data_IF_426137502596
#
_entry.id   IF_426137502596
#
_cell.length_a   1.000
_cell.length_b   1.000
_cell.length_c   1.000
_cell.angle_alpha   90.00
_cell.angle_beta   90.00
_cell.angle_gamma   90.00
#
_symmetry.space_group_name_H-M   'P 1'
#
loop_
_entity.id
_entity.type
_entity.pdbx_description
1 polymer ?
#
# COMPACT_ATOMS: atom_id res chain seq x y z
N UNK A 1 -14.17 9.21 -2.99
CA UNK A 1 -14.76 8.21 -4.01
C UNK A 1 -14.43 7.04 -3.51
N UNK A 2 -15.84 6.30 -3.21
CA UNK A 2 -15.56 4.52 -3.09
C UNK A 2 -14.57 3.83 -3.54
N UNK A 3 -14.16 3.85 -4.91
CA UNK A 3 -13.37 3.12 -5.73
C UNK A 3 -12.28 3.39 -5.26
N UNK A 4 -11.80 4.48 -4.81
CA UNK A 4 -10.84 4.90 -4.29
C UNK A 4 -10.14 4.69 -3.12
N UNK A 5 -11.22 4.08 -2.32
CA UNK A 5 -11.14 3.86 -0.70
C UNK A 5 -11.90 2.64 -0.47
N UNK A 6 -11.08 2.29 0.67
CA UNK A 6 -11.09 0.77 0.98
C UNK A 6 -11.25 0.31 2.54
N UNK A 7 -11.60 -0.01 3.50
CA UNK A 7 -11.86 -0.45 4.66
C UNK A 7 -11.89 -1.68 5.52
N UNK A 8 -11.13 -2.09 6.14
CA UNK A 8 -10.84 -3.50 6.48
C UNK A 8 -10.60 -3.38 7.99
N UNK A 9 -11.67 -4.50 8.87
CA UNK A 9 -11.18 -4.17 10.16
C UNK A 9 -10.51 -5.70 10.71
N UNK A 10 -9.21 -6.10 11.45
CA UNK A 10 -9.21 -7.39 11.74
C UNK A 10 -9.60 -7.75 13.01
N UNK A 11 -10.48 -8.78 12.83
CA UNK A 11 -10.98 -9.14 13.94
C UNK A 11 -10.13 -9.57 15.13
N UNK A 12 -9.00 -9.93 15.34
CA UNK A 12 -8.17 -10.27 16.00
C UNK A 12 -7.60 -9.24 16.83
N UNK A 13 -6.89 -8.34 16.33
CA UNK A 13 -6.40 -6.78 16.40
C UNK A 13 -7.36 -6.04 16.90
N UNK A 14 -8.32 -5.76 16.45
CA UNK A 14 -9.17 -4.52 16.43
C UNK A 14 -8.29 -3.19 15.68
N UNK A 15 -7.55 -3.68 14.60
CA UNK A 15 -6.85 -2.61 14.27
C UNK A 15 -8.09 -2.37 12.51
N UNK A 16 -8.04 -1.42 12.16
CA UNK A 16 -8.40 -0.76 11.42
C UNK A 16 -7.96 -0.68 9.98
N UNK A 17 -7.56 -1.10 8.64
CA UNK A 17 -7.00 -0.89 7.74
C UNK A 17 -7.75 -0.33 6.75
N UNK A 18 -6.91 1.09 6.65
CA UNK A 18 -7.48 1.92 5.87
C UNK A 18 -6.82 1.99 4.37
N UNK A 19 -7.17 1.83 3.29
CA UNK A 19 -6.02 2.07 2.36
C UNK A 19 -7.12 2.77 0.99
N UNK A 20 -6.00 3.89 0.82
CA UNK A 20 -6.42 5.05 -0.41
C UNK A 20 -5.50 4.38 -1.38
N UNK A 21 -6.12 4.70 -2.90
CA UNK A 21 -5.26 4.49 -4.13
C UNK A 21 -5.83 5.97 -5.02
N UNK A 22 -4.30 5.80 -5.28
CA UNK A 22 -4.71 7.02 -7.20
C UNK A 22 -5.66 6.11 -7.98
N UNK A 23 -6.35 6.83 -9.55
CA UNK A 23 -6.84 6.62 -10.01
C UNK A 23 -6.66 5.42 -10.48
N UNK A 24 -5.38 5.42 -11.09
CA UNK A 24 -4.34 4.30 -12.04
C UNK A 24 -4.23 2.97 -11.16
N UNK A 25 -4.14 3.01 -9.68
CA UNK A 25 -4.19 2.06 -9.17
C UNK A 25 -5.18 1.28 -8.92
N UNK A 26 -6.80 1.94 -8.75
CA UNK A 26 -7.94 1.35 -9.07
C UNK A 26 -8.21 0.33 -10.23
N UNK A 27 -7.44 1.38 -11.53
CA UNK A 27 -7.85 0.20 -12.31
C UNK A 27 -6.50 -0.94 -12.46
N UNK A 28 -5.12 -0.66 -12.05
CA UNK A 28 -4.60 -1.91 -11.90
C UNK A 28 -5.56 -3.41 -10.87
N UNK A 29 -5.30 -2.81 -10.11
CA UNK A 29 -6.05 -4.05 -9.19
C UNK A 29 -7.72 -4.66 -9.34
N UNK A 30 -8.01 -3.54 -10.42
CA UNK A 30 -9.72 -4.58 -10.71
C UNK A 30 -8.74 -5.24 -11.93
N UNK A 31 -8.47 -5.12 -12.05
CA UNK A 31 -7.23 -6.16 -13.32
C UNK A 31 -6.73 -7.50 -12.95
N UNK A 32 -5.80 -6.76 -11.81
CA UNK A 32 -5.06 -7.69 -10.71
C UNK A 32 -5.30 -8.18 -9.39
N UNK A 33 -6.75 -8.68 -9.50
CA UNK A 33 -7.11 -8.48 -8.05
C UNK A 33 -6.49 -9.33 -7.05
N UNK A 34 -6.15 -10.17 -7.25
CA UNK A 34 -4.94 -11.56 -6.58
C UNK A 34 -3.93 -10.94 -5.91
N UNK A 35 -3.31 -9.35 -6.78
CA UNK A 35 -1.95 -8.40 -6.31
C UNK A 35 -2.61 -7.63 -5.07
N UNK A 36 -3.94 -7.47 -5.24
CA UNK A 36 -4.32 -6.75 -3.94
C UNK A 36 -4.85 -7.67 -2.82
N UNK A 37 -5.36 -8.74 -2.74
CA UNK A 37 -5.11 -9.56 -2.19
C UNK A 37 -3.94 -9.59 -1.50
N UNK A 38 -3.08 -10.28 -1.87
CA UNK A 38 -1.15 -10.25 -1.31
C UNK A 38 -1.00 -9.39 -0.64
N UNK A 39 -1.41 -7.71 -1.37
CA UNK A 39 -0.72 -6.35 -1.06
C UNK A 39 -0.90 -6.75 0.48
N UNK A 40 -2.69 -7.06 0.89
CA UNK A 40 -2.93 -6.24 2.32
C UNK A 40 -2.48 -7.49 3.30
N UNK A 41 -2.02 -8.80 2.76
CA UNK A 41 -2.18 -9.82 3.62
C UNK A 41 -0.43 -9.48 3.99
N UNK A 42 -0.05 -8.82 3.05
CA UNK A 42 1.65 -8.14 3.57
C UNK A 42 1.99 -7.44 4.14
N UNK A 43 0.62 -6.47 4.41
CA UNK A 43 0.64 -5.17 5.07
C UNK A 43 -0.06 -5.41 6.62
N UNK A 44 -0.48 -6.20 6.35
CA UNK A 44 -1.03 -7.29 8.37
C UNK A 44 0.62 -7.73 8.51
N UNK A 45 1.06 -8.62 8.10
CA UNK A 45 2.19 -9.13 8.28
C UNK A 45 3.27 -8.00 8.95
N UNK A 46 3.57 -7.04 7.86
CA UNK A 46 4.35 -5.84 8.40
C UNK A 46 4.13 -5.49 10.02
N UNK A 47 2.88 -5.05 9.60
CA UNK A 47 2.52 -4.30 10.99
C UNK A 47 2.58 -5.33 11.95
N UNK A 48 2.48 -6.74 11.95
CA UNK A 48 2.73 -7.73 13.06
C UNK A 48 4.55 -8.00 13.23
N UNK A 49 5.02 -7.15 12.34
CA UNK A 49 6.05 -7.43 12.68
C UNK A 49 7.21 -8.55 12.17
N UNK A 50 6.15 -9.00 11.09
CA UNK A 50 7.42 -10.38 10.09
C UNK A 50 8.35 -9.37 9.06
N UNK A 51 9.25 -10.11 9.26
CA UNK A 51 10.19 -9.37 8.05
C UNK A 51 10.35 -9.96 6.60
N UNK A 52 10.25 -11.14 6.65
CA UNK A 52 10.05 -12.14 5.45
C UNK A 52 9.09 -11.22 4.44
N UNK A 53 9.09 -9.90 4.35
CA UNK A 53 8.10 -9.50 3.14
C UNK A 53 9.33 -8.42 2.17
N UNK A 54 9.02 -8.54 0.99
CA UNK A 54 10.23 -7.65 -0.01
C UNK A 54 9.89 -6.30 0.03
N UNK A 55 10.01 -5.47 1.16
CA UNK A 55 9.43 -4.15 0.92
C UNK A 55 11.12 -3.12 1.36
N UNK A 56 11.04 -2.18 0.42
CA UNK A 56 11.96 -2.01 0.75
C UNK A 56 11.64 0.14 0.47
N UNK A 57 12.79 0.85 0.64
CA UNK A 57 12.48 2.24 0.70
C UNK A 57 12.20 2.73 -0.83
N UNK A 58 11.31 3.63 -1.58
CA UNK A 58 11.54 4.10 -2.68
C UNK A 58 12.07 5.57 -2.95
N UNK A 59 13.03 5.54 -4.06
CA UNK A 59 13.57 6.44 -4.27
C UNK A 59 12.85 7.66 -5.71
N UNK A 60 11.76 7.09 -5.86
CA UNK A 60 11.72 7.92 -7.34
C UNK A 60 10.59 9.18 -6.67
N UNK A 61 10.97 9.89 -7.64
CA UNK A 61 9.73 11.17 -7.54
C UNK A 61 8.30 11.18 -7.79
N UNK A 62 7.22 11.40 -6.32
CA UNK A 62 6.20 11.70 -6.53
C UNK A 62 5.34 12.72 -6.82
N UNK A 63 4.92 13.27 -7.30
CA UNK A 63 3.87 14.55 -7.83
C UNK A 63 3.27 15.38 -6.74
N UNK A 64 2.14 14.00 -5.93
CA UNK A 64 1.19 14.40 -5.44
C UNK A 64 0.91 13.56 -4.09
N UNK A 65 0.69 13.86 -2.62
CA UNK A 65 0.60 13.02 -1.92
C UNK A 65 -0.39 13.68 -0.91
N UNK A 66 -1.01 12.98 -0.42
CA UNK A 66 -2.25 13.34 0.62
C UNK A 66 -1.38 14.37 1.70
N UNK A 67 -2.15 15.23 2.26
CA UNK A 67 -1.40 16.06 3.53
C UNK A 67 -0.78 14.92 4.43
N UNK A 68 -1.78 14.30 4.52
CA UNK A 68 -1.46 13.44 6.02
C UNK A 68 -0.13 12.04 5.87
N UNK A 69 0.27 12.01 4.62
CA UNK A 69 1.35 11.36 3.88
C UNK A 69 2.58 12.10 3.59
N UNK A 70 2.47 13.11 3.74
CA UNK A 70 3.42 14.10 3.44
C UNK A 70 5.18 14.23 4.00
N UNK A 71 4.59 13.93 4.81
CA UNK A 71 5.83 13.71 6.08
C UNK A 71 6.59 11.71 5.76
N UNK A 72 5.95 11.21 5.50
CA UNK A 72 6.12 9.27 5.31
C UNK A 72 7.08 9.40 4.23
N UNK A 73 7.99 8.29 4.27
CA UNK A 73 8.84 7.54 3.60
C UNK A 73 7.54 6.68 2.37
N UNK A 74 8.01 6.77 1.32
CA UNK A 74 7.30 6.02 0.25
C UNK A 74 8.35 4.63 0.36
N UNK A 75 7.36 3.46 0.29
CA UNK A 75 8.38 2.06 -0.01
C UNK A 75 7.85 1.32 -1.04
N UNK A 76 8.38 0.38 -1.64
CA UNK A 76 8.25 -0.45 -2.13
C UNK A 76 7.79 -2.13 -1.97
N UNK A 77 6.54 -2.36 -2.68
CA UNK A 77 6.69 -3.90 -1.53
C UNK A 77 6.45 -4.41 -3.14
N UNK A 78 7.20 -5.38 -3.48
CA UNK A 78 7.78 -6.35 -4.41
C UNK A 78 6.68 -7.47 -3.96
N UNK A 79 5.59 -7.63 -4.87
CA UNK A 79 4.73 -9.23 -5.31
C UNK A 79 5.15 -9.90 -6.44
N UNK A 80 5.24 -11.05 -6.50
CA UNK A 80 6.05 -11.59 -7.39
C UNK A 80 6.31 -10.88 -8.59
N UNK A 81 5.40 -10.77 -9.95
CA UNK A 81 6.34 -9.71 -10.90
C UNK A 81 5.73 -8.14 -10.91
N UNK A 82 4.94 -7.98 -9.77
CA UNK A 82 4.61 -6.50 -9.97
C UNK A 82 4.89 -6.02 -8.81
N UNK A 83 5.23 -4.39 -8.53
CA UNK A 83 5.42 -3.88 -7.78
C UNK A 83 4.49 -2.97 -7.07
N UNK A 84 4.23 -3.05 -5.94
CA UNK A 84 3.32 -1.73 -5.34
C UNK A 84 3.90 -0.41 -4.69
N UNK A 85 3.80 0.82 -4.84
CA UNK A 85 4.82 1.79 -4.26
C UNK A 85 3.41 2.32 -3.42
N UNK A 86 4.33 2.68 -2.27
CA UNK A 86 2.49 3.14 -1.33
C UNK A 86 3.46 3.81 0.18
N UNK A 87 2.81 4.78 0.48
CA UNK A 87 3.07 5.28 1.88
C UNK A 87 2.17 4.44 3.07
N UNK A 88 2.57 4.70 4.07
CA UNK A 88 2.26 4.30 5.47
C UNK A 88 1.99 4.78 6.72
N UNK A 89 1.01 5.23 7.40
CA UNK A 89 0.88 6.02 8.64
C UNK A 89 -0.11 4.85 9.24
N UNK A 90 1.26 4.68 10.19
CA UNK A 90 0.41 3.73 11.58
C UNK A 90 0.28 4.71 12.90
N UNK A 91 -0.81 4.37 13.38
CA UNK A 91 -2.15 5.08 14.45
C UNK A 91 -1.99 3.95 15.68
N UNK A 92 -0.81 3.44 16.00
CA UNK A 92 -1.27 1.88 16.61
C UNK A 92 -1.96 2.43 18.38
N UNK A 93 -1.91 4.23 19.05
CA UNK A 93 -2.72 4.26 19.80
C UNK A 93 -4.45 4.29 19.54
N UNK A 94 -4.82 4.27 18.20
CA UNK A 94 -6.35 4.16 17.52
C UNK A 94 -6.60 3.04 16.94
N UNK A 95 -5.34 2.26 17.40
CA UNK A 95 -5.75 0.66 16.21
C UNK A 95 -5.88 1.00 14.86
N UNK A 96 -5.40 1.97 14.29
CA UNK A 96 -5.90 2.24 12.70
C UNK A 96 -3.78 2.41 12.06
N UNK A 97 -4.36 2.00 10.82
CA UNK A 97 -3.11 1.80 9.62
C UNK A 97 -3.77 2.60 8.56
N UNK A 98 -2.98 3.36 8.27
CA UNK A 98 -3.53 4.38 7.14
C UNK A 98 -2.54 3.59 5.81
N UNK A 99 -2.94 3.43 4.57
CA UNK A 99 -2.21 3.29 3.79
C UNK A 99 -2.15 3.74 2.39
N UNK A 100 -1.77 4.21 1.41
CA UNK A 100 -1.87 5.46 0.12
C UNK A 100 -1.09 4.65 -0.58
N UNK A 101 -1.50 3.99 -1.94
CA UNK A 101 -1.58 3.26 -3.13
C UNK A 101 -1.08 4.16 -4.02
N UNK A 102 -0.03 4.72 -4.34
CA UNK A 102 0.49 4.93 -5.22
C UNK A 102 0.50 4.64 -6.96
N UNK A 103 1.19 3.76 -6.89
CA UNK A 103 1.31 2.81 -8.15
C UNK A 103 1.29 1.59 -7.90
N UNK A 104 0.85 0.91 -9.23
CA UNK A 104 1.05 -0.49 -8.82
C UNK A 104 1.34 -1.06 -10.79
N UNK A 105 2.59 -1.88 -10.82
CA UNK A 105 2.23 -2.15 -12.32
C UNK A 105 3.31 -3.26 -12.27
N UNK A 106 3.78 -3.64 -13.27
CA UNK A 106 4.34 -4.87 -13.23
C UNK A 106 5.93 -4.27 -12.96
N UNK A 107 7.06 -5.14 -12.69
CA UNK A 107 7.96 -4.70 -12.79
C UNK A 107 9.16 -3.77 -13.44
N UNK A 108 8.89 -4.49 -14.32
CA UNK A 108 9.79 -3.60 -15.50
C UNK A 108 9.21 -2.00 -15.95
N UNK A 109 7.80 -1.96 -15.39
CA UNK A 109 7.06 -0.73 -16.42
C UNK A 109 7.62 0.43 -14.81
N UNK A 110 7.56 0.01 -13.72
CA UNK A 110 7.60 0.68 -12.52
C UNK A 110 9.21 1.67 -12.82
N UNK A 111 9.79 1.25 -12.93
CA UNK A 111 11.24 1.77 -13.07
C UNK A 111 12.05 1.96 -14.08
N UNK A 112 10.93 2.18 -15.71
CA UNK A 112 11.36 2.59 -16.32
C UNK A 112 10.76 4.10 -16.94
N UNK A 113 10.31 4.83 -16.02
CA UNK A 113 10.23 6.31 -15.71
C UNK A 113 10.60 6.78 -15.12
#
# INVERSE_FOLDING_TARGET
MPEKYFEEIDEETKIIYYYSFSSEVVKFFKKQPEVFIKFKENIKKMVNGDRNIDIKIYQGKIKKQPEIFRKLRTLRMRIGNFRVIFMIKEEYDNLKIYTFIIKADNRGDVYKN
#
